data_IF_876916913823
#
_entry.id   IF_876916913823
#
_cell.length_a   1.000
_cell.length_b   1.000
_cell.length_c   1.000
_cell.angle_alpha   90.00
_cell.angle_beta   90.00
_cell.angle_gamma   90.00
#
_symmetry.space_group_name_H-M   'P 1'
#
loop_
_entity.id
_entity.type
_entity.pdbx_description
1 polymer ?
#
# COMPACT_ATOMS: atom_id res chain seq x y z
N UNK A 1 -42.75 -69.21 5.71
CA UNK A 1 -43.03 -68.48 4.14
C UNK A 1 -42.50 -67.42 4.68
N UNK A 2 -41.95 -66.60 3.87
CA UNK A 2 -41.19 -65.37 3.07
C UNK A 2 -43.04 -64.49 3.12
N UNK A 3 -42.81 -63.34 2.87
CA UNK A 3 -42.16 -62.19 2.97
C UNK A 3 -42.21 -60.70 3.83
N UNK A 4 -41.58 -59.77 4.28
CA UNK A 4 -40.76 -59.49 3.86
C UNK A 4 -40.04 -57.90 4.62
N UNK A 5 -39.04 -57.34 4.53
CA UNK A 5 -38.44 -55.88 4.88
C UNK A 5 -39.19 -54.98 5.51
N UNK A 6 -38.46 -54.59 6.57
CA UNK A 6 -37.24 -53.62 7.07
C UNK A 6 -37.19 -52.14 6.41
N UNK A 7 -36.81 -50.98 6.67
CA UNK A 7 -36.41 -50.56 8.57
C UNK A 7 -35.82 -49.50 8.53
N UNK A 8 -35.48 -48.68 10.03
CA UNK A 8 -35.06 -47.51 9.83
C UNK A 8 -36.00 -45.98 10.21
N UNK A 9 -36.11 -44.94 11.00
CA UNK A 9 -35.18 -45.05 12.20
C UNK A 9 -35.76 -43.73 13.43
N UNK A 10 -35.15 -44.02 15.01
CA UNK A 10 -35.56 -43.46 15.70
C UNK A 10 -34.84 -41.64 15.46
N UNK A 11 -35.81 -40.75 16.08
CA UNK A 11 -35.09 -39.97 17.07
C UNK A 11 -36.34 -38.74 18.07
N UNK A 12 -36.18 -37.99 18.90
CA UNK A 12 -37.05 -37.58 20.15
C UNK A 12 -36.50 -36.55 20.36
N UNK A 13 -37.19 -35.49 21.35
CA UNK A 13 -36.98 -34.41 22.48
C UNK A 13 -35.99 -34.22 22.63
N UNK A 14 -35.11 -33.03 23.22
CA UNK A 14 -36.68 -31.83 24.01
C UNK A 14 -35.80 -30.46 24.00
N UNK A 15 -36.66 -29.56 24.75
CA UNK A 15 -35.97 -28.25 25.11
C UNK A 15 -35.00 -28.18 26.45
N UNK A 16 -34.32 -27.22 26.51
CA UNK A 16 -34.08 -26.23 27.47
C UNK A 16 -32.17 -25.91 26.94
N UNK A 17 -31.57 -24.44 27.41
CA UNK A 17 -32.79 -23.60 28.51
C UNK A 17 -31.85 -22.13 27.91
N UNK A 18 -32.28 -21.05 28.88
CA UNK A 18 -31.76 -19.72 28.79
C UNK A 18 -30.20 -19.35 29.00
N UNK A 19 -28.74 -19.07 28.51
CA UNK A 19 -29.06 -17.20 28.64
C UNK A 19 -27.81 -16.85 27.88
N UNK A 20 -27.16 -15.74 28.11
CA UNK A 20 -25.65 -14.77 27.33
C UNK A 20 -26.26 -14.57 26.73
N UNK A 21 -26.73 -13.05 25.90
CA UNK A 21 -26.37 -12.69 25.28
C UNK A 21 -24.66 -12.16 25.67
N UNK A 22 -23.85 -12.35 24.98
CA UNK A 22 -21.89 -12.02 24.58
C UNK A 22 -22.09 -10.73 23.81
N UNK A 23 -21.27 -9.55 24.51
CA UNK A 23 -20.87 -8.80 23.78
C UNK A 23 -20.58 -8.98 22.48
N UNK A 24 -20.47 -8.77 21.46
CA UNK A 24 -19.53 -8.59 20.09
C UNK A 24 -18.98 -7.46 20.55
N UNK A 25 -17.45 -7.52 21.07
CA UNK A 25 -16.62 -6.69 20.18
C UNK A 25 -16.68 -6.19 19.54
N UNK A 26 -16.62 -4.37 19.40
CA UNK A 26 -16.36 -4.02 18.42
C UNK A 26 -15.39 -4.36 17.85
N UNK A 27 -15.08 -4.71 16.55
CA UNK A 27 -14.26 -4.99 15.76
C UNK A 27 -12.80 -3.62 15.33
N UNK A 28 -12.32 -3.58 16.08
CA UNK A 28 -11.19 -2.31 15.84
C UNK A 28 -10.78 -2.44 14.61
N UNK A 29 -11.25 -1.95 13.69
CA UNK A 29 -10.43 -1.96 12.11
C UNK A 29 -9.29 -0.85 12.42
N UNK A 30 -7.97 -1.48 12.21
CA UNK A 30 -7.28 -0.09 12.54
C UNK A 30 -7.12 1.03 11.58
N UNK A 31 -6.86 2.06 11.15
CA UNK A 31 -7.23 3.22 10.39
C UNK A 31 -6.22 3.23 9.38
N UNK A 32 -6.25 2.54 8.34
CA UNK A 32 -5.42 2.32 6.97
C UNK A 32 -5.20 3.16 6.28
N UNK A 33 -4.49 3.89 5.96
CA UNK A 33 -3.97 4.50 5.03
C UNK A 33 -4.87 4.19 3.57
N UNK A 34 -5.46 3.11 3.31
CA UNK A 34 -6.18 2.44 1.56
C UNK A 34 -7.39 3.30 2.79
N UNK A 35 -7.89 3.22 3.29
CA UNK A 35 -9.12 3.62 4.28
C UNK A 35 -9.29 4.94 3.55
N UNK A 36 -8.81 5.77 3.91
CA UNK A 36 -9.29 7.78 3.83
C UNK A 36 -8.30 8.21 3.40
N UNK A 37 -7.24 8.32 2.63
CA UNK A 37 -6.52 8.66 2.45
C UNK A 37 -6.45 8.41 0.85
N UNK A 38 -6.63 7.29 0.51
CA UNK A 38 -7.05 6.81 -1.16
C UNK A 38 -8.07 7.79 -1.64
N UNK A 39 -9.19 7.12 -1.11
CA UNK A 39 -10.61 8.14 -2.04
C UNK A 39 -10.46 9.96 -1.75
N UNK A 40 -9.55 10.36 -0.62
CA UNK A 40 -8.75 11.99 -0.73
C UNK A 40 -7.95 12.41 -2.01
N UNK A 41 -7.17 11.33 -2.33
CA UNK A 41 -5.72 11.44 -3.54
C UNK A 41 -6.94 11.24 -4.46
N UNK A 42 -7.83 10.65 -4.67
CA UNK A 42 -8.54 10.22 -5.98
C UNK A 42 -9.70 11.75 -5.76
N UNK A 43 -9.81 12.25 -4.83
CA UNK A 43 -10.99 13.65 -4.65
C UNK A 43 -10.05 14.81 -5.06
N UNK A 44 -8.73 14.80 -4.73
CA UNK A 44 -8.42 15.74 -4.87
C UNK A 44 -7.88 15.94 -6.57
N UNK A 45 -7.00 15.06 -7.35
CA UNK A 45 -6.81 14.70 -8.61
C UNK A 45 -7.93 14.84 -9.53
N UNK A 46 -9.40 14.25 -8.72
CA UNK A 46 -10.06 14.95 -9.67
C UNK A 46 -10.92 16.56 -9.81
N UNK A 47 -10.57 17.17 -8.38
CA UNK A 47 -10.55 18.42 -8.16
C UNK A 47 -9.82 19.39 -9.41
N UNK A 48 -8.49 18.59 -9.64
CA UNK A 48 -7.42 19.37 -10.41
C UNK A 48 -7.85 19.21 -11.79
N UNK A 49 -8.66 17.82 -11.79
CA UNK A 49 -8.78 17.64 -13.51
C UNK A 49 -10.32 18.78 -13.98
N UNK A 50 -11.57 19.04 -12.95
CA UNK A 50 -12.34 19.56 -13.33
C UNK A 50 -12.52 20.70 -12.98
N UNK A 51 -11.58 21.66 -11.96
CA UNK A 51 -11.51 22.78 -11.41
C UNK A 51 -12.52 23.32 -10.61
N UNK A 52 -13.32 22.07 -9.97
CA UNK A 52 -14.38 22.71 -9.65
C UNK A 52 -14.37 21.99 -7.97
N UNK A 53 -15.46 22.58 -7.34
CA UNK A 53 -15.90 21.22 -5.74
C UNK A 53 -16.75 20.51 -6.17
N UNK A 54 -16.68 18.72 -5.97
CA UNK A 54 -17.29 17.69 -5.89
C UNK A 54 -18.77 18.74 -5.05
N UNK A 55 -19.65 17.67 -5.77
CA UNK A 55 -20.87 17.53 -5.21
C UNK A 55 -20.91 19.08 -4.86
N UNK A 56 -21.07 20.06 -5.64
CA UNK A 56 -21.41 21.00 -5.03
C UNK A 56 -23.13 21.66 -4.73
N UNK A 57 -24.09 20.55 -5.60
CA UNK A 57 -25.35 20.91 -5.69
C UNK A 57 -26.28 19.84 -4.49
N UNK A 58 -25.58 18.95 -3.92
CA UNK A 58 -25.58 18.13 -2.84
C UNK A 58 -25.77 18.65 -1.34
N UNK A 59 -26.25 18.56 -0.52
CA UNK A 59 -26.08 18.09 0.51
C UNK A 59 -25.58 17.54 1.28
N UNK A 60 -24.37 17.61 2.50
CA UNK A 60 -22.99 16.44 3.26
C UNK A 60 -23.87 15.46 3.42
N UNK A 61 -25.31 15.39 3.95
CA UNK A 61 -25.96 13.74 3.94
C UNK A 61 -26.78 12.99 2.57
N UNK A 62 -26.98 14.21 1.56
CA UNK A 62 -27.19 13.64 0.90
C UNK A 62 -25.74 12.71 -0.07
N UNK A 63 -24.42 13.39 0.24
CA UNK A 63 -23.33 12.86 -0.72
C UNK A 63 -22.95 11.66 0.48
N UNK A 64 -23.19 11.73 1.53
CA UNK A 64 -22.97 10.31 2.46
C UNK A 64 -23.60 9.41 1.83
N UNK A 65 -25.31 9.53 1.41
CA UNK A 65 -25.98 8.40 1.19
C UNK A 65 -25.47 8.05 -0.29
N UNK A 66 -25.18 8.90 -1.01
CA UNK A 66 -24.91 8.95 -2.54
C UNK A 66 -23.78 7.98 -2.15
N UNK A 67 -22.37 8.45 -1.67
CA UNK A 67 -20.91 7.79 -1.58
C UNK A 67 -21.11 6.36 -1.16
N UNK A 68 -22.10 6.18 -0.33
CA UNK A 68 -22.66 5.09 0.49
C UNK A 68 -22.92 3.97 -0.65
N UNK A 69 -24.02 4.56 -1.62
CA UNK A 69 -24.36 3.52 -2.68
C UNK A 69 -23.53 3.04 -3.64
N UNK A 70 -22.10 3.49 -3.69
CA UNK A 70 -21.05 3.06 -4.48
C UNK A 70 -21.28 3.75 -5.40
N UNK A 71 -21.98 5.21 -5.47
CA UNK A 71 -21.45 6.35 -6.08
C UNK A 71 -20.49 7.57 -6.33
N UNK A 72 -19.65 8.26 -7.27
CA UNK A 72 -19.37 8.84 -7.34
C UNK A 72 -19.30 10.25 -8.44
N UNK A 73 -18.47 11.39 -7.98
CA UNK A 73 -17.99 11.92 -9.22
C UNK A 73 -17.85 11.72 -10.66
N UNK A 74 -18.54 12.01 -11.58
CA UNK A 74 -18.25 12.37 -13.38
C UNK A 74 -16.94 12.41 -13.25
N UNK A 75 -16.35 10.94 -14.23
CA UNK A 75 -15.00 11.68 -15.14
C UNK A 75 -15.15 11.64 -16.46
N UNK A 76 -15.60 12.37 -16.97
CA UNK A 76 -15.81 12.99 -18.30
C UNK A 76 -14.79 13.74 -18.69
N UNK A 77 -13.28 13.11 -19.19
CA UNK A 77 -12.42 13.87 -20.18
C UNK A 77 -12.79 14.42 -21.06
N UNK A 78 -12.25 15.48 -21.70
CA UNK A 78 -11.95 15.45 -23.28
C UNK A 78 -11.10 15.33 -23.91
N UNK A 79 -11.15 14.45 -24.85
CA UNK A 79 -10.37 13.50 -25.66
C UNK A 79 -8.92 14.57 -26.05
N UNK A 80 -7.68 13.67 -25.78
CA UNK A 80 -6.57 14.37 -26.26
C UNK A 80 -6.01 13.43 -27.50
N UNK A 81 -5.16 13.72 -28.32
CA UNK A 81 -4.09 12.73 -28.56
C UNK A 81 -3.04 12.04 -28.06
N UNK A 82 -2.82 12.18 -26.69
CA UNK A 82 -1.88 11.75 -25.93
C UNK A 82 -2.56 10.43 -25.25
N UNK A 83 -3.69 10.54 -25.14
CA UNK A 83 -4.93 9.58 -24.06
C UNK A 83 -3.97 9.15 -22.80
N UNK A 84 -3.37 9.87 -22.10
CA UNK A 84 -3.22 10.42 -20.68
C UNK A 84 -4.34 9.86 -19.97
N UNK A 85 -5.72 10.89 -20.40
CA UNK A 85 -6.81 11.13 -19.48
C UNK A 85 -7.55 9.96 -19.02
N UNK A 86 -7.08 8.48 -19.73
CA UNK A 86 -7.67 7.55 -19.99
C UNK A 86 -6.84 6.87 -18.93
N UNK A 87 -5.62 6.68 -18.47
CA UNK A 87 -4.91 6.92 -17.20
C UNK A 87 -5.02 7.16 -16.27
N UNK A 88 -4.78 8.59 -16.21
CA UNK A 88 -5.54 9.60 -14.88
C UNK A 88 -6.82 9.34 -14.47
N UNK A 89 -7.67 9.24 -15.28
CA UNK A 89 -9.08 8.63 -14.99
C UNK A 89 -9.37 7.13 -14.27
N UNK A 90 -8.02 6.32 -14.39
CA UNK A 90 -8.11 4.87 -14.26
C UNK A 90 -7.54 5.14 -12.43
N UNK A 91 -6.62 5.84 -12.59
CA UNK A 91 -6.11 6.42 -11.13
C UNK A 91 -6.92 6.51 -10.33
N UNK A 92 -7.96 7.59 -10.42
CA UNK A 92 -8.97 8.14 -9.67
C UNK A 92 -10.34 7.14 -9.60
N UNK A 93 -10.58 6.11 -10.70
CA UNK A 93 -11.22 4.84 -10.65
C UNK A 93 -10.59 4.19 -9.16
N UNK A 94 -9.13 3.61 -9.43
CA UNK A 94 -8.56 2.98 -8.42
C UNK A 94 -8.59 3.49 -6.85
N UNK A 95 -8.28 4.65 -6.39
CA UNK A 95 -8.26 5.22 -5.52
C UNK A 95 -9.74 5.02 -4.74
N UNK A 96 -11.02 5.60 -5.63
CA UNK A 96 -12.34 5.24 -5.06
C UNK A 96 -12.78 4.26 -4.94
N UNK A 97 -12.39 2.80 -5.23
CA UNK A 97 -12.93 2.02 -4.79
C UNK A 97 -13.76 1.68 -3.69
N UNK A 98 -14.96 0.75 -3.60
CA UNK A 98 -15.87 1.02 -2.18
C UNK A 98 -15.35 0.02 -1.58
N UNK A 99 -14.92 -1.26 -1.68
CA UNK A 99 -14.31 -2.06 -1.07
C UNK A 99 -12.62 -1.69 -0.60
N UNK A 100 -12.13 -1.70 0.69
CA UNK A 100 -10.92 -0.74 1.05
C UNK A 100 -9.68 -1.86 0.43
N UNK A 101 -9.85 -3.08 0.69
CA UNK A 101 -9.38 -4.20 0.50
C UNK A 101 -8.70 -4.33 -1.42
N UNK A 102 -9.89 -4.11 -1.66
CA UNK A 102 -9.17 -3.64 -3.37
C UNK A 102 -8.74 -2.31 -3.89
N UNK A 103 -8.26 -1.39 -2.94
CA UNK A 103 -7.44 -0.33 -3.39
C UNK A 103 -6.10 -0.34 -3.28
N UNK A 104 -5.50 -0.21 -4.19
CA UNK A 104 -3.96 -0.38 -4.03
C UNK A 104 -3.04 1.03 -2.90
N UNK A 105 -2.13 0.49 -2.90
CA UNK A 105 -1.51 1.29 -2.05
C UNK A 105 -1.05 2.68 -2.99
N UNK A 106 -0.94 3.33 -1.56
CA UNK A 106 -0.90 5.10 -2.70
C UNK A 106 0.44 5.09 -3.04
N UNK A 107 1.48 4.87 -2.94
CA UNK A 107 2.84 4.25 -3.52
C UNK A 107 2.13 4.25 -5.19
N UNK A 108 1.44 2.88 -5.24
CA UNK A 108 1.54 2.78 -6.62
C UNK A 108 0.31 3.63 -7.15
N UNK A 109 -0.44 4.33 -6.78
CA UNK A 109 -1.27 5.37 -7.32
C UNK A 109 -0.40 6.22 -7.92
N UNK A 110 0.81 6.48 -6.71
CA UNK A 110 1.86 7.71 -6.90
C UNK A 110 2.93 7.29 -8.12
N UNK A 111 3.00 5.97 -8.19
CA UNK A 111 4.06 5.67 -9.24
C UNK A 111 3.45 5.80 -11.09
N UNK A 112 1.81 5.33 -10.81
CA UNK A 112 1.21 5.76 -12.04
C UNK A 112 0.97 6.69 -12.76
N UNK A 113 0.71 8.09 -12.24
CA UNK A 113 0.98 9.08 -11.94
C UNK A 113 2.14 9.46 -12.48
N UNK A 114 2.95 9.35 -11.94
CA UNK A 114 4.50 9.73 -12.52
C UNK A 114 4.84 8.74 -13.60
N UNK A 115 4.57 7.53 -14.24
CA UNK A 115 4.07 6.93 -15.23
C UNK A 115 3.48 7.92 -16.46
N UNK A 116 2.63 8.10 -16.30
CA UNK A 116 2.10 9.38 -17.05
C UNK A 116 2.42 10.45 -17.67
N UNK A 117 3.29 11.18 -16.22
CA UNK A 117 3.93 12.26 -16.95
C UNK A 117 4.47 12.20 -17.40
N UNK A 118 5.68 11.17 -17.08
CA UNK A 118 6.49 10.86 -18.51
C UNK A 118 6.03 10.64 -20.06
N UNK A 119 4.82 10.63 -20.10
CA UNK A 119 4.50 10.52 -21.89
C UNK A 119 4.31 11.25 -22.05
N UNK A 120 4.35 12.89 -21.36
CA UNK A 120 4.50 14.16 -21.35
C UNK A 120 5.96 14.65 -22.40
N UNK A 121 5.65 14.90 -23.60
CA UNK A 121 6.90 15.89 -23.76
C UNK A 121 7.10 17.79 -23.07
N UNK A 122 8.12 17.96 -22.56
CA UNK A 122 8.74 18.86 -22.04
C UNK A 122 8.07 20.06 -22.44
N UNK A 123 7.76 20.38 -23.44
CA UNK A 123 7.18 21.48 -24.09
C UNK A 123 6.27 22.76 -23.91
N UNK A 124 5.68 21.51 -22.78
CA UNK A 124 4.37 22.34 -22.16
C UNK A 124 4.60 22.66 -20.69
N UNK A 125 5.47 23.68 -20.99
CA UNK A 125 5.52 24.46 -19.84
C UNK A 125 4.45 25.35 -18.93
N UNK A 126 3.46 24.79 -19.55
CA UNK A 126 2.23 25.48 -18.80
C UNK A 126 1.43 24.90 -17.96
N UNK A 127 2.36 25.47 -17.00
CA UNK A 127 2.37 25.27 -15.30
C UNK A 127 0.98 26.31 -14.89
N UNK A 128 0.18 25.87 -13.86
CA UNK A 128 -1.08 26.87 -13.16
C UNK A 128 -0.42 27.99 -13.13
N UNK A 129 -0.55 29.38 -13.97
CA UNK A 129 -0.37 30.50 -13.59
C UNK A 129 -0.74 31.12 -12.79
N UNK A 130 -1.51 31.16 -11.42
CA UNK A 130 -1.85 31.44 -10.18
C UNK A 130 -1.87 32.83 -10.25
N UNK A 131 -2.68 33.72 -10.92
CA UNK A 131 -3.11 34.84 -10.38
C UNK A 131 -2.62 34.80 -9.01
N UNK A 132 -1.66 35.75 -8.15
CA UNK A 132 -1.57 36.17 -6.95
C UNK A 132 -2.77 36.95 -5.95
N UNK A 133 -4.36 36.66 -6.04
CA UNK A 133 -4.68 37.48 -6.10
C UNK A 133 -6.05 36.82 -5.83
N UNK A 134 -6.68 35.84 -6.27
CA UNK A 134 -7.68 34.81 -6.06
C UNK A 134 -7.98 34.20 -4.94
N UNK A 135 -7.35 34.01 -4.16
CA UNK A 135 -7.58 33.56 -2.67
C UNK A 135 -7.12 34.10 -1.12
N UNK A 136 -8.16 34.94 -1.09
CA UNK A 136 -8.29 35.56 0.31
C UNK A 136 -9.19 34.23 1.21
N UNK A 137 -7.82 33.34 1.32
CA UNK A 137 -7.88 32.55 2.74
C UNK A 137 -8.00 33.72 4.07
N UNK A 138 -8.75 33.56 4.44
CA UNK A 138 -9.02 34.34 6.02
C UNK A 138 -7.98 32.99 6.84
N UNK A 139 -6.89 33.67 7.47
CA UNK A 139 -6.11 32.54 8.03
C UNK A 139 -6.96 32.33 9.42
N UNK A 140 -7.09 31.34 9.40
CA UNK A 140 -7.93 30.64 10.72
C UNK A 140 -7.18 30.54 11.88
N UNK A 141 -6.76 31.26 12.64
CA UNK A 141 -5.86 31.06 13.72
C UNK A 141 -5.78 29.94 14.46
N UNK A 142 -4.73 29.14 13.68
CA UNK A 142 -3.86 27.80 14.81
C UNK A 142 -3.41 28.19 15.50
N UNK A 143 -3.69 27.67 16.96
CA UNK A 143 -3.25 28.09 18.46
C UNK A 143 -1.51 28.19 18.18
N UNK A 144 -0.23 28.37 18.89
CA UNK A 144 0.78 28.41 18.26
C UNK A 144 1.22 27.07 19.28
N UNK A 145 1.81 26.27 18.81
CA UNK A 145 2.28 24.63 19.25
C UNK A 145 3.36 24.28 18.15
N UNK A 146 4.58 24.06 18.61
CA UNK A 146 5.92 24.54 18.00
C UNK A 146 6.05 23.24 17.03
N UNK A 147 6.20 23.85 15.74
CA UNK A 147 6.73 23.29 14.78
C UNK A 147 7.80 24.00 13.47
N UNK A 148 7.17 25.31 13.54
CA UNK A 148 7.12 26.29 12.20
C UNK A 148 8.51 26.11 11.26
N UNK A 149 9.96 25.03 12.73
CA UNK A 149 11.30 25.54 11.87
C UNK A 149 12.00 24.37 11.42
N UNK A 150 10.91 23.28 10.76
CA UNK A 150 11.26 22.10 9.82
C UNK A 150 11.20 21.88 8.57
N UNK A 151 9.89 23.01 8.33
CA UNK A 151 8.85 22.74 6.73
C UNK A 151 9.87 23.04 5.47
N UNK A 152 11.25 23.85 5.34
CA UNK A 152 12.11 24.30 4.27
C UNK A 152 12.74 23.42 3.96
N UNK A 153 12.90 21.81 4.38
CA UNK A 153 13.89 20.82 3.89
C UNK A 153 13.10 19.80 3.50
N UNK A 154 11.55 20.10 3.19
CA UNK A 154 11.18 18.82 2.37
C UNK A 154 10.15 19.50 1.42
N UNK A 155 11.06 19.54 0.19
CA UNK A 155 10.53 19.06 -1.12
C UNK A 155 12.14 18.75 -1.89
N UNK A 156 12.90 17.85 -1.72
CA UNK A 156 13.39 17.31 -2.70
C UNK A 156 12.77 15.93 -3.25
N UNK A 157 13.12 16.07 -5.00
CA UNK A 157 12.10 15.14 -5.54
C UNK A 157 12.39 13.50 -5.23
N UNK A 158 11.23 12.65 -4.98
CA UNK A 158 11.84 11.70 -4.62
C UNK A 158 12.30 10.48 -5.67
N UNK A 159 13.58 10.84 -5.12
CA UNK A 159 14.46 9.46 -6.38
C UNK A 159 13.79 8.14 -6.71
N UNK A 160 13.27 8.01 -8.18
CA UNK A 160 12.89 6.70 -8.20
C UNK A 160 13.49 5.28 -7.35
N UNK A 161 12.89 4.27 -7.18
CA UNK A 161 13.42 2.89 -6.53
C UNK A 161 13.77 2.55 -7.51
N UNK A 162 14.15 2.57 -8.94
CA UNK A 162 14.85 1.93 -9.90
C UNK A 162 16.15 2.66 -10.35
N UNK A 163 16.15 3.74 -9.77
CA UNK A 163 17.58 4.84 -9.69
C UNK A 163 18.22 4.42 -8.22
N UNK A 164 17.41 4.21 -7.01
CA UNK A 164 18.29 3.72 -5.59
C UNK A 164 18.81 2.18 -6.37
N UNK A 165 18.63 1.35 -6.63
CA UNK A 165 18.56 0.22 -7.33
C UNK A 165 19.93 0.25 -8.09
N UNK A 166 19.98 1.30 -9.07
CA UNK A 166 20.82 1.14 -9.64
C UNK A 166 22.62 1.70 -8.68
N UNK A 167 21.93 3.12 -7.93
CA UNK A 167 23.09 3.68 -6.83
C UNK A 167 23.65 2.41 -6.31
N UNK A 168 22.74 1.87 -6.03
CA UNK A 168 23.03 0.59 -5.13
C UNK A 168 23.83 -0.38 -6.23
N UNK A 169 23.82 -0.47 -7.32
CA UNK A 169 24.63 -0.95 -8.25
C UNK A 169 26.03 -0.52 -8.22
N UNK A 170 25.95 0.54 -8.61
CA UNK A 170 27.07 1.27 -9.05
C UNK A 170 28.06 1.81 -7.76
N UNK A 171 27.68 1.07 -6.48
CA UNK A 171 27.98 1.60 -5.38
C UNK A 171 27.97 2.56 -4.45
N UNK A 172 27.01 3.36 -5.00
CA UNK A 172 26.56 4.71 -4.25
C UNK A 172 25.61 4.58 -3.24
N UNK A 173 26.48 3.60 -1.64
CA UNK A 173 26.02 2.95 -0.84
C UNK A 173 24.53 3.76 -0.37
N UNK A 174 25.07 5.28 0.25
CA UNK A 174 24.58 6.20 1.09
C UNK A 174 23.20 6.91 0.23
N UNK A 175 22.81 6.81 -0.83
CA UNK A 175 22.10 7.58 -1.95
C UNK A 175 21.32 6.36 -2.04
N UNK A 176 21.52 4.96 -2.35
CA UNK A 176 20.88 3.90 -1.90
C UNK A 176 19.60 3.66 -0.96
N UNK A 177 20.21 4.27 -0.28
CA UNK A 177 19.94 3.28 1.33
C UNK A 177 18.64 4.43 1.71
N UNK A 178 19.15 5.88 1.62
CA UNK A 178 18.25 7.30 1.49
C UNK A 178 17.43 6.97 0.79
N UNK A 179 16.99 6.48 -0.24
CA UNK A 179 16.16 6.31 -1.72
C UNK A 179 14.82 5.22 -1.14
N UNK A 180 16.09 3.61 -0.35
CA UNK A 180 15.54 2.54 0.20
C UNK A 180 14.50 2.82 1.34
N UNK A 181 15.19 3.74 2.49
CA UNK A 181 14.28 4.20 3.42
C UNK A 181 13.19 5.13 3.20
N UNK A 182 13.48 6.36 2.69
CA UNK A 182 11.83 6.78 1.93
C UNK A 182 10.90 6.33 1.16
N UNK A 183 11.39 5.09 0.23
CA UNK A 183 9.98 3.70 -0.04
C UNK A 183 10.11 3.31 0.62
N UNK A 184 10.35 2.49 1.73
CA UNK A 184 9.72 1.75 2.67
C UNK A 184 9.09 2.30 3.69
N UNK A 185 9.10 3.73 4.13
CA UNK A 185 8.34 4.92 4.51
C UNK A 185 7.06 4.72 4.36
N UNK A 186 6.68 4.96 2.73
CA UNK A 186 5.46 4.48 2.09
C UNK A 186 5.42 3.45 1.95
N UNK A 187 5.55 2.68 2.34
CA UNK A 187 5.06 0.90 2.57
C UNK A 187 6.03 -0.02 1.78
N UNK A 188 6.57 0.39 0.77
CA UNK A 188 7.16 -0.44 -0.45
C UNK A 188 7.78 -1.39 -0.15
N UNK A 189 7.13 -2.32 -0.79
CA UNK A 189 7.53 -4.06 -0.66
C UNK A 189 8.99 -4.40 -0.89
N UNK A 190 9.43 -3.86 -2.23
CA UNK A 190 10.74 -3.60 -2.24
C UNK A 190 11.68 -3.03 -2.23
N UNK A 191 11.58 -1.87 -1.67
CA UNK A 191 12.19 -0.65 -0.55
C UNK A 191 12.37 -1.25 0.66
N UNK A 192 11.48 -2.35 1.34
CA UNK A 192 11.60 -2.75 2.57
C UNK A 192 12.51 -3.55 2.10
N UNK A 193 12.79 -4.36 1.34
CA UNK A 193 13.97 -6.05 1.37
C UNK A 193 15.44 -5.44 1.35
N UNK A 194 15.45 -3.79 0.51
CA UNK A 194 16.56 -3.53 0.09
C UNK A 194 17.09 -2.90 1.41
N UNK A 195 16.20 -2.28 2.03
CA UNK A 195 16.40 -1.54 3.75
C UNK A 195 16.69 -2.50 4.69
N UNK A 196 16.28 -3.74 4.86
CA UNK A 196 16.61 -4.61 5.07
C UNK A 196 18.15 -5.33 5.11
N UNK A 197 18.31 -5.70 3.24
CA UNK A 197 19.91 -5.77 3.46
C UNK A 197 20.96 -4.83 3.69
N UNK A 198 20.68 -3.58 3.78
CA UNK A 198 21.62 -2.75 4.68
C UNK A 198 21.69 -2.70 6.27
N UNK A 199 20.43 -3.29 6.76
CA UNK A 199 20.94 -3.67 7.91
C UNK A 199 21.25 -5.21 8.23
N UNK A 200 20.86 -5.52 7.22
CA UNK A 200 22.10 -7.05 7.50
C UNK A 200 23.02 -7.06 7.75
N UNK A 201 23.76 -6.48 6.41
CA UNK A 201 25.29 -6.12 5.56
C UNK A 201 26.08 -5.58 7.19
N UNK A 202 25.41 -3.78 7.19
CA UNK A 202 25.78 -3.04 8.25
C UNK A 202 26.80 -2.28 7.61
N UNK A 203 27.00 -2.00 5.99
CA UNK A 203 27.64 -0.86 5.57
C UNK A 203 27.43 0.23 5.16
N UNK A 204 26.31 0.78 6.14
CA UNK A 204 25.58 2.59 5.73
C UNK A 204 25.60 2.56 7.33
N UNK A 205 25.11 2.27 7.68
CA UNK A 205 24.06 2.05 8.95
C UNK A 205 24.28 0.65 9.72
N UNK A 206 24.59 0.97 10.84
CA UNK A 206 24.80 -0.13 12.11
C UNK A 206 24.32 -1.39 12.16
N UNK A 207 24.73 -2.62 11.94
CA UNK A 207 24.40 -4.16 11.82
C UNK A 207 23.25 -4.17 12.83
N UNK A 208 22.04 -4.33 12.17
CA UNK A 208 20.49 -4.91 13.04
C UNK A 208 19.88 -5.85 12.58
N UNK A 209 19.96 -7.51 13.11
CA UNK A 209 19.64 -8.32 12.57
C UNK A 209 18.31 -8.69 12.63
N UNK A 210 17.62 -8.33 14.02
CA UNK A 210 16.02 -7.96 14.56
C UNK A 210 15.35 -7.23 13.30
N UNK A 211 15.88 -6.12 12.89
CA UNK A 211 15.47 -5.25 12.23
C UNK A 211 15.39 -5.41 10.51
N UNK A 212 16.37 -5.93 10.36
CA UNK A 212 16.62 -6.86 8.82
C UNK A 212 15.47 -7.90 8.75
N UNK A 213 15.43 -8.52 9.83
CA UNK A 213 14.20 -9.55 9.63
C UNK A 213 13.09 -9.08 9.46
N UNK A 214 12.72 -8.05 10.52
CA UNK A 214 11.59 -7.82 10.41
C UNK A 214 10.96 -6.99 9.10
N UNK A 215 12.13 -6.48 8.39
CA UNK A 215 12.05 -5.58 6.79
C UNK A 215 12.01 -7.03 6.01
N UNK A 216 12.69 -8.18 6.31
CA UNK A 216 12.39 -8.94 5.14
C UNK A 216 10.86 -9.60 5.23
N UNK A 217 10.85 -10.33 6.77
CA UNK A 217 9.06 -10.85 7.02
C UNK A 217 8.24 -9.95 6.43
N UNK A 218 8.29 -8.59 6.38
CA UNK A 218 7.25 -7.75 5.84
C UNK A 218 7.32 -7.77 4.11
N UNK A 219 8.39 -7.81 3.72
CA UNK A 219 8.35 -7.41 2.34
C UNK A 219 8.04 -9.04 1.79
N UNK A 220 8.52 -10.71 2.52
CA UNK A 220 7.89 -11.75 2.14
C UNK A 220 6.78 -11.93 2.02
N UNK A 221 5.95 -11.48 2.99
CA UNK A 221 4.87 -11.53 2.83
C UNK A 221 4.08 -10.86 2.00
N UNK A 222 4.48 -9.68 1.43
CA UNK A 222 4.29 -9.01 0.32
C UNK A 222 4.36 -9.51 -0.77
N UNK A 223 4.94 -10.92 -1.18
CA UNK A 223 5.52 -11.66 -2.28
C UNK A 223 6.56 -10.71 -3.23
N UNK A 224 7.80 -10.38 -2.15
CA UNK A 224 8.85 -10.75 -2.41
C UNK A 224 9.79 -11.04 -2.76
N UNK A 225 10.27 -12.26 -4.08
CA UNK A 225 10.65 -13.61 -3.92
C UNK A 225 11.76 -13.28 -3.30
N UNK A 226 12.93 -12.24 -3.48
CA UNK A 226 14.24 -12.00 -2.85
C UNK A 226 14.15 -12.13 -1.66
N UNK A 227 13.35 -11.27 -0.49
CA UNK A 227 12.84 -11.38 0.39
C UNK A 227 12.32 -12.32 1.31
N UNK A 228 11.03 -13.63 0.25
CA UNK A 228 11.35 -14.58 0.55
C UNK A 228 11.99 -15.17 1.28
N UNK A 229 13.33 -15.54 0.07
CA UNK A 229 14.67 -16.12 -0.06
C UNK A 229 14.91 -15.65 1.04
N UNK A 230 15.42 -14.57 1.77
CA UNK A 230 16.49 -14.20 2.55
C UNK A 230 15.82 -14.06 3.91
N UNK A 231 14.59 -14.62 4.18
CA UNK A 231 13.56 -14.38 5.82
C UNK A 231 13.71 -15.90 5.94
N UNK A 232 13.83 -16.55 4.70
CA UNK A 232 14.10 -17.97 5.24
C UNK A 232 15.20 -18.97 5.66
N UNK A 233 16.50 -17.96 5.13
CA UNK A 233 17.80 -18.38 4.97
C UNK A 233 18.29 -17.63 6.55
N UNK A 234 17.07 -16.26 7.36
CA UNK A 234 17.35 -15.68 8.08
C UNK A 234 17.00 -16.58 9.43
N UNK A 235 15.73 -17.49 9.42
CA UNK A 235 15.83 -18.36 10.39
C UNK A 235 16.63 -19.58 10.70
N UNK A 236 17.95 -19.60 9.53
CA UNK A 236 19.17 -20.74 9.50
C UNK A 236 20.53 -20.14 10.26
N UNK A 237 20.50 -18.61 10.63
CA UNK A 237 21.68 -17.49 11.01
C UNK A 237 21.58 -18.07 12.24
N UNK A 238 22.61 -18.74 12.81
CA UNK A 238 22.96 -18.54 14.39
C UNK A 238 23.06 -17.40 15.36
N UNK A 239 23.34 -16.33 14.68
CA UNK A 239 23.29 -15.18 14.82
C UNK A 239 21.93 -14.19 15.02
N UNK A 240 21.26 -15.50 14.47
CA UNK A 240 19.54 -14.94 14.31
C UNK A 240 18.67 -14.49 16.11
N UNK A 241 17.74 -13.69 16.07
CA UNK A 241 17.41 -13.75 17.13
C UNK A 241 16.37 -14.85 17.22
N UNK A 242 15.63 -15.22 15.77
CA UNK A 242 14.34 -16.13 15.80
C UNK A 242 15.26 -17.55 16.52
N UNK A 243 14.32 -18.12 16.97
CA UNK A 243 14.43 -19.83 17.28
C UNK A 243 14.02 -20.21 15.71
N UNK A 244 14.91 -21.35 15.04
CA UNK A 244 15.04 -22.49 13.67
C UNK A 244 13.46 -22.47 13.81
N UNK A 245 12.58 -22.82 12.93
CA UNK A 245 11.61 -23.30 12.50
C UNK A 245 11.78 -24.12 11.01
N UNK A 246 11.47 -25.08 11.01
CA UNK A 246 11.68 -25.95 9.77
C UNK A 246 10.39 -25.42 9.03
N UNK A 247 9.32 -25.65 9.42
CA UNK A 247 7.81 -25.20 9.13
C UNK A 247 8.30 -24.10 8.17
N UNK A 248 8.48 -22.96 9.20
CA UNK A 248 8.39 -21.54 8.91
C UNK A 248 9.55 -21.47 7.35
N UNK A 249 10.61 -22.35 7.68
CA UNK A 249 11.68 -22.03 6.56
C UNK A 249 11.22 -22.73 5.40
N UNK A 250 10.91 -23.67 5.44
CA UNK A 250 10.37 -24.76 3.97
C UNK A 250 9.42 -24.27 3.28
N UNK A 251 8.00 -23.12 4.16
CA UNK A 251 7.10 -22.59 3.69
C UNK A 251 7.37 -21.48 2.98
N UNK A 252 8.48 -20.41 3.91
CA UNK A 252 9.68 -19.07 2.78
C UNK A 252 10.00 -19.42 1.64
N UNK A 253 10.75 -20.79 1.91
CA UNK A 253 11.71 -21.01 0.72
C UNK A 253 10.75 -21.54 -0.73
N UNK A 254 9.68 -22.58 -0.74
CA UNK A 254 8.63 -22.71 -1.19
C UNK A 254 8.14 -21.73 -2.07
N UNK A 255 7.37 -20.50 -1.36
CA UNK A 255 6.99 -19.50 -1.60
C UNK A 255 7.50 -18.36 -2.62
N UNK A 256 9.27 -18.58 -2.11
CA UNK A 256 10.15 -17.69 -2.70
C UNK A 256 10.72 -18.51 -4.22
N UNK A 257 10.80 -19.61 -4.28
CA UNK A 257 10.76 -20.60 -5.56
C UNK A 257 9.21 -20.72 -6.42
N UNK A 258 8.08 -20.72 -6.07
CA UNK A 258 6.81 -20.37 -6.75
C UNK A 258 6.62 -19.04 -7.39
N UNK A 259 7.40 -17.85 -6.69
CA UNK A 259 7.40 -16.97 -7.47
C UNK A 259 8.70 -16.20 -7.67
N UNK A 260 8.81 -17.41 -8.74
CA UNK A 260 10.33 -17.30 -9.50
C UNK A 260 11.20 -17.38 -9.09
N UNK A 261 12.28 -17.04 -7.88
CA UNK A 261 13.78 -16.99 -7.56
C UNK A 261 14.38 -18.24 -7.53
N UNK A 262 15.01 -17.90 -8.52
CA UNK A 262 15.99 -19.48 -9.31
C UNK A 262 16.64 -19.95 -7.97
N UNK A 263 17.29 -18.79 -7.32
CA UNK A 263 18.29 -19.65 -5.80
C UNK A 263 17.31 -20.34 -4.81
N UNK A 264 16.14 -20.33 -4.76
CA UNK A 264 14.91 -20.81 -4.05
C UNK A 264 14.62 -21.96 -4.73
N UNK A 265 14.49 -22.35 -5.97
CA UNK A 265 14.53 -23.22 -6.99
C UNK A 265 15.46 -24.51 -6.68
N UNK A 266 16.64 -23.46 -6.63
CA UNK A 266 17.78 -24.79 -6.78
C UNK A 266 17.98 -24.91 -5.29
N UNK A 267 17.70 -24.74 -4.56
CA UNK A 267 17.22 -25.06 -2.73
C UNK A 267 16.34 -26.06 -2.58
N UNK A 268 15.39 -25.97 -3.32
CA UNK A 268 14.01 -27.53 -3.43
C UNK A 268 14.25 -28.56 -4.30
N UNK A 269 15.67 -28.99 -5.60
CA UNK A 269 15.51 -29.71 -6.58
C UNK A 269 16.55 -30.50 -5.98
#
# INVERSE_FOLDING_TARGET
>A
MEIANTVSLVQQTSKKDESKEENKDDDYVPYTIQLFCNPSFGMLLWELAFQRFPYKDMKISEVQNHVLSGKREYLNFPSSPYGVEKGYGNIIKAAWQSDPSLRPELSYLFNNLENLSSLIPDSSSRGLNLKKGDMEVTPTELLPGDTAGQMDKFILPMMKLEDGITAHKMGEQKKAFECFKKHAEINNKVAKYWLGYYYWEGCVVEKNLVKAIELFKEAADKGVPDAQLRYAFALLDENSPLKFNLEEFVKYLTMAADNGNTAAQFNLG
#
